data_IF_911102828117
#
_entry.id   IF_911102828117
#
_cell.length_a   1.000
_cell.length_b   1.000
_cell.length_c   1.000
_cell.angle_alpha   90.00
_cell.angle_beta   90.00
_cell.angle_gamma   90.00
#
_symmetry.space_group_name_H-M   'P 1'
#
loop_
_entity.id
_entity.type
_entity.pdbx_description
1 polymer ?
#
# COMPACT_ATOMS: atom_id res chain seq x y z
N UNK A 1 -7.47 13.00 -15.11
CA UNK A 1 -7.77 11.65 -14.64
C UNK A 1 -6.57 10.30 -15.76
N UNK A 2 -6.44 10.64 -16.88
CA UNK A 2 -5.97 9.91 -17.91
C UNK A 2 -4.73 9.83 -17.25
N UNK A 3 -3.57 10.73 -16.82
CA UNK A 3 -2.38 10.83 -16.61
C UNK A 3 -2.67 10.17 -15.11
N UNK A 4 -3.23 9.86 -14.12
CA UNK A 4 -2.96 9.21 -13.04
C UNK A 4 -2.16 8.35 -13.40
N UNK A 5 -1.70 8.01 -12.71
CA UNK A 5 -0.56 6.52 -12.75
C UNK A 5 -1.07 5.72 -11.73
N UNK A 6 -1.96 6.09 -10.90
CA UNK A 6 -2.73 5.34 -9.59
C UNK A 6 -3.78 4.63 -10.28
N UNK A 7 -4.21 5.45 -10.92
CA UNK A 7 -5.96 5.50 -12.00
C UNK A 7 -5.10 3.89 -12.92
N UNK A 8 -3.98 4.70 -13.58
CA UNK A 8 -3.54 3.19 -14.45
C UNK A 8 -3.01 2.03 -13.74
N UNK A 9 -2.92 2.00 -12.74
CA UNK A 9 -2.63 0.99 -11.74
C UNK A 9 -3.60 -0.14 -11.68
N UNK A 10 -4.73 0.88 -11.48
CA UNK A 10 -6.13 0.30 -11.03
C UNK A 10 -6.51 -0.49 -12.00
N UNK A 11 -6.15 -0.07 -12.94
CA UNK A 11 -6.92 -0.29 -14.05
C UNK A 11 -5.64 -1.36 -15.06
N UNK A 12 -4.86 -2.20 -14.20
CA UNK A 12 -3.74 -3.15 -14.71
C UNK A 12 -2.80 -3.01 -15.94
N UNK A 13 -3.23 -1.24 -16.26
CA UNK A 13 -2.10 -0.73 -17.64
C UNK A 13 -1.06 -0.81 -16.97
N UNK A 14 -0.25 -0.42 -15.71
CA UNK A 14 0.91 -0.31 -14.95
C UNK A 14 0.97 -1.54 -14.08
N UNK A 15 2.03 -2.49 -14.32
CA UNK A 15 2.19 -3.62 -13.58
C UNK A 15 2.65 -3.61 -11.89
N UNK A 16 1.96 -3.80 -10.84
CA UNK A 16 2.68 -3.39 -9.67
C UNK A 16 2.75 -4.76 -8.83
N UNK A 17 3.13 -4.93 -7.77
CA UNK A 17 3.42 -6.07 -7.21
C UNK A 17 2.48 -5.93 -5.91
N UNK A 18 1.17 -6.67 -6.09
CA UNK A 18 -0.22 -6.46 -5.08
C UNK A 18 0.07 -7.66 -3.77
N UNK A 19 -0.51 -6.76 -2.58
CA UNK A 19 -0.59 -7.66 -2.08
C UNK A 19 -1.76 -8.02 -1.13
N UNK A 20 -2.69 -6.81 -1.50
CA UNK A 20 -4.31 -7.05 -1.09
C UNK A 20 -4.72 -6.13 -2.24
N UNK A 21 -6.10 -6.42 -2.61
CA UNK A 21 -6.97 -6.24 -3.61
C UNK A 21 -8.32 -6.09 -3.16
N UNK A 22 -9.51 -5.17 -2.78
CA UNK A 22 -10.55 -5.38 -2.66
C UNK A 22 -11.56 -4.76 -3.40
N UNK A 23 -13.36 -4.20 -3.49
CA UNK A 23 -13.92 -3.93 -4.10
C UNK A 23 -13.22 -2.48 -4.33
N UNK A 24 -13.16 -1.78 -3.08
CA UNK A 24 -12.71 -0.34 -2.80
C UNK A 24 -11.14 0.22 -3.17
N UNK A 25 -10.39 -0.82 -2.88
CA UNK A 25 -8.95 -0.34 -2.28
C UNK A 25 -8.52 -1.06 -2.80
N UNK A 26 -6.79 -0.78 -3.08
CA UNK A 26 -5.85 -1.77 -3.67
C UNK A 26 -4.61 -1.04 -2.86
N UNK A 27 -3.87 -2.31 -2.52
CA UNK A 27 -2.20 -2.17 -1.90
C UNK A 27 -1.29 -3.14 -2.75
N UNK A 28 0.22 -2.47 -3.11
CA UNK A 28 1.19 -2.71 -3.54
C UNK A 28 2.18 -2.23 -3.02
N UNK A 29 3.28 -2.82 -3.61
CA UNK A 29 4.48 -2.13 -3.22
C UNK A 29 4.81 -1.15 -3.73
N UNK A 30 5.82 -0.48 -2.89
CA UNK A 30 6.46 0.45 -3.35
C UNK A 30 7.49 0.71 -4.33
N UNK A 31 7.89 1.09 -5.32
CA UNK A 31 9.08 0.81 -6.33
C UNK A 31 10.00 1.41 -5.23
N UNK A 32 10.26 2.62 -4.78
CA UNK A 32 10.88 3.63 -3.96
C UNK A 32 10.72 3.24 -2.23
N UNK A 33 10.95 1.90 -1.91
CA UNK A 33 10.69 2.05 -0.51
C UNK A 33 11.49 2.22 0.09
N UNK A 34 11.15 2.39 1.63
CA UNK A 34 11.51 3.27 2.98
C UNK A 34 12.04 1.97 4.21
N UNK A 35 11.30 1.15 3.81
CA UNK A 35 11.60 -0.32 4.55
C UNK A 35 11.22 -1.71 3.53
N UNK A 36 11.28 -2.90 3.54
CA UNK A 36 11.45 -4.22 3.17
C UNK A 36 9.41 -4.37 3.47
N UNK A 37 9.13 -4.21 1.90
CA UNK A 37 7.77 -4.43 2.37
C UNK A 37 6.90 -3.26 2.51
N UNK A 38 7.46 -1.81 1.66
CA UNK A 38 6.72 -0.76 1.84
C UNK A 38 5.87 -1.17 1.04
N UNK A 39 4.22 -0.77 1.44
CA UNK A 39 2.83 -0.78 0.60
C UNK A 39 2.20 0.77 0.34
N UNK A 40 1.74 0.65 -0.83
CA UNK A 40 1.02 2.24 -1.08
C UNK A 40 -0.40 1.53 -0.80
N UNK A 41 -1.33 2.06 -0.41
CA UNK A 41 -2.59 1.55 0.21
C UNK A 41 -3.53 2.98 -0.91
N UNK A 42 -4.26 2.35 -1.95
CA UNK A 42 -4.75 3.63 -2.91
C UNK A 42 -6.36 3.41 -2.67
N UNK A 43 -6.97 4.02 -3.20
CA UNK A 43 -8.51 4.19 -3.67
C UNK A 43 -8.99 3.74 -4.65
N UNK A 44 -9.56 2.68 -5.54
CA UNK A 44 -9.83 2.23 -6.33
C UNK A 44 -10.35 3.63 -7.05
N UNK A 45 -11.06 3.91 -7.07
CA UNK A 45 -12.13 5.13 -7.40
C UNK A 45 -11.06 6.44 -7.73
N UNK A 46 -10.86 7.14 -8.15
CA UNK A 46 -9.84 8.59 -8.27
C UNK A 46 -10.63 9.66 -7.13
N UNK A 47 -9.56 10.12 -6.17
CA UNK A 47 -9.65 10.70 -5.29
C UNK A 47 -8.75 11.70 -5.29
N UNK A 48 -9.04 13.10 -4.98
CA UNK A 48 -7.56 13.58 -4.90
C UNK A 48 -7.23 13.23 -3.67
N UNK A 49 -7.75 14.10 -2.31
CA UNK A 49 -7.12 13.39 -1.05
C UNK A 49 -8.00 12.18 -0.32
N UNK A 50 -6.99 11.71 1.07
CA UNK A 50 -7.24 10.78 1.63
C UNK A 50 -8.53 11.28 2.19
N UNK A 51 -8.75 12.38 2.36
CA UNK A 51 -10.02 13.03 3.40
C UNK A 51 -11.15 13.07 2.75
N UNK A 52 -11.34 12.95 1.22
CA UNK A 52 -12.73 12.86 -0.12
C UNK A 52 -13.12 11.92 0.00
N UNK A 53 -12.22 10.44 0.11
CA UNK A 53 -12.65 9.09 0.41
C UNK A 53 -14.17 8.89 1.49
N UNK A 54 -15.29 8.99 1.02
CA UNK A 54 -16.23 8.57 1.55
C UNK A 54 -16.50 7.90 2.60
N UNK A 55 -15.82 6.37 2.42
CA UNK A 55 -15.63 5.60 3.25
C UNK A 55 -14.36 5.30 3.64
N UNK A 56 -13.56 6.70 4.29
CA UNK A 56 -12.66 6.92 4.83
C UNK A 56 -12.05 5.76 6.09
N UNK A 57 -13.04 5.58 6.54
CA UNK A 57 -12.99 4.23 8.07
C UNK A 57 -12.28 2.84 7.32
N UNK A 58 -12.68 2.64 5.69
CA UNK A 58 -12.37 1.23 5.64
C UNK A 58 -11.36 1.28 4.69
N UNK A 59 -10.86 2.45 4.49
CA UNK A 59 -9.45 3.25 3.88
C UNK A 59 -8.11 2.90 4.91
N UNK A 60 -8.80 2.78 6.01
CA UNK A 60 -8.01 2.82 7.45
C UNK A 60 -7.97 1.48 7.98
N UNK A 61 -9.29 1.01 7.61
CA UNK A 61 -8.82 -0.30 7.94
C UNK A 61 -8.16 -1.48 6.84
N UNK A 62 -7.93 -1.10 6.04
CA UNK A 62 -7.17 -1.56 5.09
C UNK A 62 -5.54 -1.34 5.72
N UNK A 63 -5.60 -0.21 5.59
CA UNK A 63 -4.29 -0.25 6.33
C UNK A 63 -3.88 -0.33 7.55
N UNK A 64 -4.47 -0.37 8.66
CA UNK A 64 -4.41 -1.18 9.74
C UNK A 64 -3.94 -2.62 9.23
N UNK A 65 -4.97 -3.30 7.99
CA UNK A 65 -4.73 -4.75 8.17
C UNK A 65 -2.90 -5.22 7.25
N UNK A 66 -2.99 -3.97 6.84
CA UNK A 66 -1.64 -4.05 6.36
C UNK A 66 -0.26 -3.76 6.72
N UNK A 67 -0.71 -3.06 7.97
CA UNK A 67 0.20 -2.78 9.51
C UNK A 67 0.56 -4.09 10.15
N UNK A 68 -0.51 -4.78 10.58
CA UNK A 68 -0.16 -6.12 11.21
C UNK A 68 0.63 -6.95 10.25
N UNK A 69 0.18 -6.75 9.25
CA UNK A 69 1.05 -8.30 8.63
C UNK A 69 2.01 -7.70 8.22
N UNK A 70 2.92 -6.48 8.20
CA UNK A 70 4.36 -6.12 7.81
C UNK A 70 4.83 -6.43 9.24
N UNK A 71 4.29 -6.23 10.46
CA UNK A 71 4.64 -6.38 11.49
C UNK A 71 4.81 -8.15 11.75
N UNK A 72 3.95 -8.90 11.27
CA UNK A 72 4.17 -10.23 10.84
C UNK A 72 5.52 -11.20 10.37
N UNK A 73 5.17 -10.59 9.06
CA UNK A 73 6.15 -10.91 7.75
C UNK A 73 7.54 -10.29 8.18
N UNK A 74 7.76 -9.22 8.78
CA UNK A 74 9.34 -8.60 8.92
C UNK A 74 9.76 -8.68 10.02
N UNK A 75 8.68 -9.01 11.18
CA UNK A 75 9.52 -9.18 12.90
C UNK A 75 9.89 -7.66 13.41
N UNK A 76 9.02 -6.64 12.47
CA UNK A 76 9.28 -5.09 13.03
C UNK A 76 8.11 -5.11 14.05
N UNK A 77 8.78 -4.04 14.91
CA UNK A 77 8.36 -3.58 15.94
C UNK A 77 7.05 -1.89 15.59
N UNK A 78 8.05 -1.50 14.87
CA UNK A 78 7.67 -0.63 14.27
C UNK A 78 7.40 -0.50 13.12
N UNK A 79 5.82 0.00 13.20
CA UNK A 79 5.07 0.38 11.27
C UNK A 79 5.17 1.81 11.30
N UNK A 80 5.66 2.38 10.22
CA UNK A 80 5.41 3.82 10.13
C UNK A 80 4.82 4.04 9.16
N UNK A 81 3.75 5.33 9.13
CA UNK A 81 2.51 5.53 7.88
C UNK A 81 2.80 6.81 7.82
N UNK A 82 2.70 7.09 6.53
CA UNK A 82 2.33 8.75 5.86
C UNK A 82 1.31 9.14 4.89
N UNK A 83 0.89 10.24 5.14
CA UNK A 83 0.15 10.59 3.84
C UNK A 83 0.01 11.71 3.19
N UNK A 84 0.84 11.84 2.05
CA UNK A 84 1.26 12.97 1.49
C UNK A 84 0.27 13.55 0.60
N UNK A 85 0.18 13.20 -0.52
CA UNK A 85 -1.27 13.87 -1.09
C UNK A 85 -0.57 15.15 -2.31
N UNK A 86 0.15 15.60 -2.06
CA UNK A 86 0.83 16.79 -3.15
C UNK A 86 2.35 15.73 -4.12
N UNK A 87 2.64 14.73 -3.96
CA UNK A 87 3.38 13.53 -4.66
C UNK A 87 2.78 12.91 -6.11
N UNK A 88 1.39 12.61 -5.94
CA UNK A 88 0.47 11.79 -6.58
C UNK A 88 -1.21 11.86 -6.34
N UNK A 89 -1.53 13.31 -7.31
CA UNK A 89 -2.54 13.62 -6.84
C UNK A 89 -4.26 12.31 -7.04
N UNK A 90 -3.54 11.66 -6.17
CA UNK A 90 -4.89 10.14 -5.97
C UNK A 90 -4.68 9.53 -4.79
N UNK A 91 -6.02 9.42 -3.85
CA UNK A 91 -5.75 9.40 -2.40
C UNK A 91 -5.12 7.81 -2.13
N UNK A 92 -3.92 8.34 -1.16
CA UNK A 92 -3.41 7.46 -1.01
C UNK A 92 -2.26 6.84 0.61
N UNK A 93 -1.82 5.97 1.22
CA UNK A 93 -1.54 6.01 2.39
C UNK A 93 -0.39 4.89 2.14
N UNK A 94 0.97 5.29 2.72
CA UNK A 94 2.17 4.66 2.58
C UNK A 94 2.24 4.17 4.08
N UNK A 95 2.95 2.96 4.25
CA UNK A 95 2.86 1.79 5.38
C UNK A 95 4.28 1.23 5.16
N UNK A 96 5.18 1.60 5.94
CA UNK A 96 6.74 0.58 6.11
C UNK A 96 6.40 0.57 7.01
N UNK A 97 7.51 -1.22 7.24
CA UNK A 97 8.28 -1.80 8.65
C UNK A 97 9.42 -0.89 8.45
N UNK A 98 10.18 -0.42 10.01
CA UNK A 98 11.07 0.02 10.15
C UNK A 98 11.90 -1.11 10.65
N UNK A 99 12.56 -1.54 9.69
CA UNK A 99 13.58 -2.49 10.57
C UNK A 99 14.62 -3.22 9.32
N UNK A 100 15.96 -3.82 9.40
CA UNK A 100 16.34 -4.29 7.75
C UNK A 100 15.77 -5.30 7.59
N UNK A 101 16.39 -5.49 6.29
CA UNK A 101 15.87 -6.56 5.20
C UNK A 101 16.46 -5.96 3.89
N UNK A 102 16.09 -7.00 2.77
CA UNK A 102 16.03 -6.59 1.16
C UNK A 102 15.01 -5.40 0.94
N UNK A 103 15.39 -4.49 0.46
CA UNK A 103 14.53 -3.40 -0.08
C UNK A 103 13.77 -3.51 -1.06
N UNK A 104 14.43 -3.86 -2.22
CA UNK A 104 14.54 -4.51 -3.30
C UNK A 104 13.96 -6.01 -4.06
N UNK A 105 13.63 -7.04 -2.93
CA UNK A 105 13.47 -7.88 -3.39
C UNK A 105 11.66 -8.08 -3.51
N UNK A 106 11.04 -7.43 -4.56
CA UNK A 106 9.47 -7.69 -4.38
C UNK A 106 8.75 -8.70 -4.33
N UNK A 107 9.29 -9.19 -5.10
CA UNK A 107 8.46 -10.47 -5.53
C UNK A 107 8.29 -11.28 -3.81
N UNK A 108 9.62 -11.62 -3.45
CA UNK A 108 9.21 -12.05 -1.74
C UNK A 108 8.97 -11.33 -0.77
N UNK A 109 9.20 -9.82 -0.61
CA UNK A 109 8.24 -9.33 0.14
C UNK A 109 7.15 -9.24 0.15
N UNK A 110 6.21 -8.98 -1.21
CA UNK A 110 5.17 -9.35 -1.50
C UNK A 110 4.46 -10.68 -0.87
N UNK A 111 4.91 -11.69 -1.36
CA UNK A 111 4.60 -13.26 -1.00
C UNK A 111 4.43 -13.28 0.52
N UNK A 112 5.57 -12.43 1.34
CA UNK A 112 5.71 -12.54 2.94
C UNK A 112 4.52 -11.76 3.30
N UNK A 113 4.32 -10.93 2.94
CA UNK A 113 2.97 -10.27 3.58
C UNK A 113 1.69 -10.66 2.71
N UNK A 114 1.30 -10.97 1.95
CA UNK A 114 -0.09 -11.97 1.36
C UNK A 114 0.36 -13.47 2.02
N UNK A 115 1.16 -14.10 2.61
CA UNK A 115 0.92 -14.84 3.74
C UNK A 115 0.71 -14.50 5.09
N UNK A 116 1.16 -13.52 5.99
CA UNK A 116 0.82 -12.83 6.70
C UNK A 116 -0.69 -12.29 6.89
N UNK A 117 -1.30 -11.83 6.22
CA UNK A 117 -2.55 -11.45 5.44
C UNK A 117 -3.39 -12.66 5.27
N UNK A 118 -3.08 -13.66 5.26
CA UNK A 118 -3.70 -14.95 4.82
C UNK A 118 -4.00 -16.02 6.47
N UNK A 119 -3.58 -15.27 7.11
CA UNK A 119 -3.39 -15.85 8.81
C UNK A 119 -4.11 -14.74 9.29
#
# INVERSE_FOLDING_TARGET
MDDCIFCKIVKGEIPTNKVYEGDDFLAFLDINPLGPGHVQVISKKHYRWVWDVPNAGEFFEVAKKIALAQKKAFGAEIIRSQIYGEDIPHAHIWIWPETSGDLKNFTTNAEKIKLALSK
#
